data_IF_213714804128
#
_entry.id   IF_213714804128
#
_cell.length_a   1.000
_cell.length_b   1.000
_cell.length_c   1.000
_cell.angle_alpha   90.00
_cell.angle_beta   90.00
_cell.angle_gamma   90.00
#
_symmetry.space_group_name_H-M   'P 1'
#
loop_
_entity.id
_entity.type
_entity.pdbx_description
1 polymer ?
#
# COMPACT_ATOMS: atom_id res chain seq x y z
N UNK A 1 -58.90 17.80 -2.33
CA UNK A 1 -57.92 16.86 -1.09
C UNK A 1 -56.49 17.17 -1.87
N UNK A 2 -56.49 16.61 -3.59
CA UNK A 2 -55.01 16.91 -4.16
C UNK A 2 -54.63 18.30 -4.23
N UNK A 3 -55.39 18.93 -4.72
CA UNK A 3 -55.17 20.90 -4.85
C UNK A 3 -54.42 21.23 -3.74
N UNK A 4 -54.70 20.71 -2.22
CA UNK A 4 -54.76 21.11 -0.91
C UNK A 4 -52.96 20.63 -1.15
N UNK A 5 -52.79 19.69 -1.51
CA UNK A 5 -51.79 18.77 -1.46
C UNK A 5 -50.50 19.47 -2.44
N UNK A 6 -51.16 20.00 -3.75
CA UNK A 6 -50.07 20.76 -4.40
C UNK A 6 -49.55 21.86 -3.66
N UNK A 7 -50.84 23.04 -3.48
CA UNK A 7 -50.36 24.16 -2.44
C UNK A 7 -49.29 24.06 -1.60
N UNK A 8 -49.26 22.83 -0.53
CA UNK A 8 -48.57 22.38 0.21
C UNK A 8 -47.29 22.22 -0.33
N UNK A 9 -47.02 21.32 -1.48
CA UNK A 9 -45.80 21.00 -1.96
C UNK A 9 -44.99 22.99 -2.87
N UNK A 10 -45.77 23.31 -3.60
CA UNK A 10 -45.53 24.31 -4.25
C UNK A 10 -44.75 25.70 -3.18
N UNK A 11 -45.18 25.17 -1.61
CA UNK A 11 -44.75 26.57 -0.72
C UNK A 11 -43.78 26.32 0.11
N UNK A 12 -43.67 24.27 -0.02
CA UNK A 12 -42.43 23.91 1.08
C UNK A 12 -41.97 23.17 0.55
N UNK A 13 -41.86 22.48 -0.32
CA UNK A 13 -41.85 21.22 -0.72
C UNK A 13 -40.14 21.37 -0.79
N UNK A 14 -39.38 21.90 -0.59
CA UNK A 14 -37.96 22.20 -0.43
C UNK A 14 -37.50 21.63 0.96
N UNK A 15 -38.06 22.75 1.98
CA UNK A 15 -37.79 22.14 3.28
C UNK A 15 -38.90 20.91 3.82
N UNK A 16 -39.79 20.22 3.13
CA UNK A 16 -40.49 19.11 3.56
C UNK A 16 -39.06 17.77 3.27
N UNK A 17 -38.59 17.93 1.69
CA UNK A 17 -37.34 17.07 1.45
C UNK A 17 -35.94 17.65 2.50
N UNK A 18 -35.50 18.56 2.74
CA UNK A 18 -34.38 18.58 3.85
C UNK A 18 -35.07 18.13 4.95
N UNK A 19 -35.96 18.39 5.49
CA UNK A 19 -37.14 17.41 6.73
C UNK A 19 -36.65 16.30 6.61
N UNK A 20 -36.90 15.42 5.42
CA UNK A 20 -36.56 13.98 5.35
C UNK A 20 -35.23 13.82 5.43
N UNK A 21 -34.68 14.51 4.49
CA UNK A 21 -33.02 14.01 4.05
C UNK A 21 -32.49 13.85 5.56
N UNK A 22 -32.67 14.61 6.87
CA UNK A 22 -32.12 14.62 8.07
C UNK A 22 -33.12 13.94 8.81
N UNK A 23 -34.18 13.54 9.13
CA UNK A 23 -34.73 12.48 9.56
C UNK A 23 -33.93 10.93 9.25
N UNK A 24 -34.02 11.09 8.15
CA UNK A 24 -33.18 9.74 6.93
C UNK A 24 -32.19 9.60 8.01
N UNK A 25 -30.65 10.62 7.69
CA UNK A 25 -30.14 10.89 8.56
C UNK A 25 -29.55 10.26 10.05
N UNK A 26 -30.85 10.66 10.67
CA UNK A 26 -30.89 10.46 12.55
C UNK A 26 -31.41 8.93 12.53
N UNK A 27 -32.12 8.46 11.77
CA UNK A 27 -32.72 6.88 11.80
C UNK A 27 -31.87 6.69 11.50
N UNK A 28 -30.73 6.38 9.72
CA UNK A 28 -29.69 5.34 9.83
C UNK A 28 -28.37 5.31 11.13
N UNK A 29 -28.64 6.62 11.88
CA UNK A 29 -27.55 6.93 12.43
C UNK A 29 -27.91 6.25 14.26
N UNK A 30 -29.19 6.14 13.84
CA UNK A 30 -29.61 5.51 15.53
C UNK A 30 -29.65 3.70 14.93
N UNK A 31 -30.21 3.68 13.97
CA UNK A 31 -30.27 2.02 13.83
C UNK A 31 -28.78 1.64 13.74
N UNK A 32 -27.79 2.42 13.08
CA UNK A 32 -26.62 1.89 13.91
C UNK A 32 -26.02 1.79 14.93
N UNK A 33 -26.04 2.31 16.01
CA UNK A 33 -25.98 3.23 17.31
C UNK A 33 -26.79 1.44 18.40
N UNK A 34 -28.11 0.90 17.64
CA UNK A 34 -28.71 0.00 18.39
C UNK A 34 -27.81 -1.35 17.58
N UNK A 35 -27.96 -1.46 16.35
CA UNK A 35 -27.51 -2.80 15.80
C UNK A 35 -25.93 -3.02 15.85
N UNK A 36 -24.95 -1.91 16.83
CA UNK A 36 -23.57 -2.19 16.99
C UNK A 36 -22.83 -2.51 15.79
N UNK A 37 -23.81 -2.11 14.68
CA UNK A 37 -22.25 -2.83 13.04
C UNK A 37 -21.77 -1.20 13.01
N UNK A 38 -20.70 -1.61 13.22
CA UNK A 38 -19.50 -1.19 12.46
C UNK A 38 -19.32 -1.74 11.40
N UNK A 39 -19.40 0.25 10.52
CA UNK A 39 -19.13 0.15 8.84
C UNK A 39 -17.55 -0.34 8.67
N UNK A 40 -18.11 -1.55 7.50
CA UNK A 40 -17.00 -1.80 6.63
C UNK A 40 -15.10 -1.34 6.40
N UNK A 41 -15.13 -0.08 6.66
CA UNK A 41 -14.42 0.16 6.92
C UNK A 41 -12.87 -0.34 7.85
N UNK A 42 -12.33 -1.31 6.84
CA UNK A 42 -11.01 -2.09 7.18
C UNK A 42 -10.51 -1.63 8.80
N UNK A 43 -10.83 -2.31 9.67
CA UNK A 43 -10.41 -2.18 11.05
C UNK A 43 -9.45 -3.91 11.29
N UNK A 44 -9.77 -4.45 10.15
CA UNK A 44 -8.37 -5.57 9.77
C UNK A 44 -6.79 -4.37 9.91
N UNK A 45 -7.00 -3.86 8.99
CA UNK A 45 -5.92 -2.69 9.20
C UNK A 45 -5.32 -2.25 10.38
N UNK A 46 -6.78 -1.90 11.34
CA UNK A 46 -6.03 -0.63 12.16
C UNK A 46 -5.94 -1.75 13.39
N UNK A 47 -6.46 -2.84 13.94
CA UNK A 47 -6.19 -4.08 14.65
C UNK A 47 -5.11 -4.53 14.73
N UNK A 48 -4.58 -4.92 13.46
CA UNK A 48 -3.33 -5.43 12.70
C UNK A 48 -2.25 -4.09 13.17
N UNK A 49 -2.42 -2.87 12.73
CA UNK A 49 -1.44 -1.57 13.46
C UNK A 49 -0.98 -1.61 14.65
N UNK A 50 -2.09 -1.62 15.56
CA UNK A 50 -2.00 -1.75 16.97
C UNK A 50 -1.06 -2.78 17.39
N UNK A 51 -1.72 -3.85 17.10
CA UNK A 51 -1.13 -5.36 17.31
C UNK A 51 0.23 -5.09 17.18
N UNK A 52 0.42 -5.17 15.87
CA UNK A 52 2.08 -5.03 15.49
C UNK A 52 2.99 -3.68 16.29
N UNK A 53 2.16 -2.52 16.54
CA UNK A 53 3.15 -1.69 17.60
C UNK A 53 3.39 -2.07 18.45
N UNK A 54 2.81 -2.79 19.56
CA UNK A 54 3.11 -3.11 20.88
C UNK A 54 3.89 -4.67 20.67
N UNK A 55 4.13 -5.27 19.71
CA UNK A 55 5.17 -6.01 19.58
C UNK A 55 7.09 -5.78 19.17
N UNK A 56 7.08 -4.19 19.05
CA UNK A 56 8.22 -3.99 18.50
C UNK A 56 8.72 -3.33 19.71
N UNK A 57 9.04 -3.99 20.62
CA UNK A 57 10.56 -3.15 21.73
C UNK A 57 12.07 -3.36 21.08
N UNK A 58 12.10 -3.33 19.65
CA UNK A 58 13.56 -3.56 19.09
C UNK A 58 13.31 -3.10 17.77
N UNK A 59 14.38 -2.17 17.09
CA UNK A 59 14.38 -1.92 15.80
C UNK A 59 13.77 -0.33 15.88
N UNK A 60 14.74 1.05 15.70
CA UNK A 60 14.64 2.03 15.04
C UNK A 60 14.48 2.07 13.63
N UNK A 61 13.92 1.87 12.63
CA UNK A 61 13.61 1.89 11.31
C UNK A 61 14.04 3.01 10.97
N UNK A 62 14.82 3.01 9.79
CA UNK A 62 15.31 4.28 9.05
C UNK A 62 13.95 4.95 8.76
N UNK A 63 13.44 5.30 9.15
CA UNK A 63 11.68 5.74 8.64
C UNK A 63 12.33 7.19 8.38
N UNK A 64 12.96 8.08 8.29
CA UNK A 64 13.57 9.25 7.83
C UNK A 64 13.39 9.43 6.17
N UNK A 65 13.61 8.50 5.35
CA UNK A 65 13.64 8.51 3.88
C UNK A 65 12.88 7.65 3.20
N UNK A 66 12.02 6.44 3.27
CA UNK A 66 11.36 5.88 3.21
C UNK A 66 9.64 6.68 2.83
N UNK A 67 9.30 5.89 1.98
CA UNK A 67 8.21 6.34 1.31
C UNK A 67 7.01 5.78 2.56
N UNK A 68 6.06 6.51 2.23
CA UNK A 68 4.71 5.69 2.39
C UNK A 68 4.77 4.55 2.51
N UNK A 69 4.44 4.23 1.20
CA UNK A 69 4.57 2.45 0.28
C UNK A 69 5.47 1.89 0.58
N UNK A 70 6.56 2.01 0.66
CA UNK A 70 7.46 1.57 1.89
C UNK A 70 7.64 0.58 2.79
N UNK A 71 6.99 1.86 3.65
CA UNK A 71 6.40 1.30 5.00
C UNK A 71 5.70 0.60 4.73
N UNK A 72 4.53 0.15 4.40
CA UNK A 72 3.04 -0.35 4.57
C UNK A 72 3.30 -1.16 3.63
N UNK A 73 4.42 -1.60 2.59
CA UNK A 73 4.69 -2.69 2.26
C UNK A 73 5.57 -3.30 3.08
N UNK A 74 6.78 -2.93 3.67
CA UNK A 74 7.46 -3.34 4.93
C UNK A 74 6.25 -4.15 5.74
N UNK A 75 5.49 -3.65 6.20
CA UNK A 75 4.79 -3.82 7.54
C UNK A 75 3.57 -4.79 7.27
N UNK A 76 3.33 -5.07 5.96
CA UNK A 76 2.68 -6.30 5.31
C UNK A 76 2.91 -6.98 5.76
N UNK A 77 4.35 -7.32 4.93
CA UNK A 77 5.25 -8.32 4.84
C UNK A 77 5.81 -8.85 6.26
N UNK A 78 6.47 -8.04 6.80
CA UNK A 78 6.31 -8.15 8.83
C UNK A 78 5.11 -9.10 9.14
N UNK A 79 4.12 -8.46 8.82
CA UNK A 79 2.46 -8.57 9.78
C UNK A 79 2.41 -10.62 8.52
N UNK A 80 2.60 -10.63 7.63
CA UNK A 80 2.31 -11.63 6.81
C UNK A 80 2.74 -12.95 7.43
N UNK A 81 4.42 -12.68 7.64
CA UNK A 81 5.53 -13.76 7.48
C UNK A 81 6.13 -13.71 8.77
N UNK A 82 5.74 -12.49 9.88
CA UNK A 82 5.95 -12.58 11.12
C UNK A 82 7.93 -12.79 11.06
N UNK A 83 8.39 -12.13 10.12
CA UNK A 83 9.71 -12.12 10.28
C UNK A 83 10.01 -10.70 9.41
N UNK A 84 11.42 -10.08 9.95
CA UNK A 84 11.71 -8.64 9.58
C UNK A 84 12.02 -9.07 8.19
N UNK A 85 11.66 -7.74 7.16
CA UNK A 85 12.15 -7.33 6.72
C UNK A 85 12.76 -5.93 6.19
N UNK A 86 14.07 -5.98 6.28
CA UNK A 86 14.94 -4.99 6.34
C UNK A 86 15.30 -4.21 4.93
N UNK A 87 15.68 -3.08 4.54
CA UNK A 87 16.42 -2.59 3.67
C UNK A 87 17.61 -3.20 3.53
N UNK A 88 17.91 -3.87 2.40
CA UNK A 88 19.16 -4.35 2.40
C UNK A 88 19.74 -4.45 0.69
N UNK A 89 21.80 -4.40 0.54
CA UNK A 89 22.29 -4.39 -0.15
C UNK A 89 22.81 -5.84 -0.34
N UNK A 90 22.20 -6.97 -0.54
CA UNK A 90 23.03 -7.87 -1.18
C UNK A 90 23.83 -7.97 -1.74
N UNK A 91 25.31 -8.87 -0.95
CA UNK A 91 26.26 -9.09 -2.12
C UNK A 91 25.94 -10.04 -3.33
N UNK A 92 25.21 -10.71 -3.96
CA UNK A 92 24.57 -11.46 -4.52
C UNK A 92 24.35 -10.27 -5.79
N UNK A 93 23.69 -9.15 -5.39
CA UNK A 93 22.68 -8.01 -6.22
C UNK A 93 24.29 -6.66 -6.58
N UNK A 94 24.76 -7.33 -6.99
CA UNK A 94 26.36 -6.15 -7.47
C UNK A 94 25.76 -5.76 -8.81
N UNK A 95 26.31 -4.47 -8.63
CA UNK A 95 25.46 -3.50 -10.36
C UNK A 95 27.24 -3.66 -11.39
N UNK A 96 27.01 -4.25 -12.32
CA UNK A 96 27.73 -5.13 -13.14
C UNK A 96 28.25 -3.53 -13.93
N UNK A 97 27.88 -2.29 -13.90
CA UNK A 97 28.38 -0.92 -14.78
C UNK A 97 29.00 -0.61 -13.95
N UNK A 98 29.49 -0.62 -12.16
CA UNK A 98 30.47 -0.21 -11.86
C UNK A 98 31.31 -1.49 -11.50
N UNK A 99 31.79 -2.07 -11.97
CA UNK A 99 32.72 -3.08 -12.09
C UNK A 99 32.55 -4.14 -11.01
N UNK A 100 31.50 -4.40 -10.53
CA UNK A 100 30.57 -4.69 -9.17
C UNK A 100 30.99 -4.27 -8.34
N UNK A 101 31.70 -3.33 -8.04
CA UNK A 101 32.01 -3.08 -6.64
C UNK A 101 30.70 -2.09 -5.74
N UNK A 102 29.67 -2.24 -6.17
CA UNK A 102 28.52 -1.59 -5.71
C UNK A 102 27.18 -2.75 -5.55
N UNK A 103 26.80 -2.99 -4.50
CA UNK A 103 25.51 -3.43 -4.42
C UNK A 103 24.25 -2.21 -4.88
N UNK A 104 23.27 -3.16 -5.49
CA UNK A 104 21.51 -2.10 -5.56
C UNK A 104 21.23 -2.88 -4.77
N UNK A 105 20.03 -1.88 -4.14
CA UNK A 105 19.29 -1.89 -2.77
C UNK A 105 17.98 -2.40 -2.75
N UNK A 106 17.68 -3.53 -1.95
CA UNK A 106 16.12 -3.83 -2.25
C UNK A 106 15.27 -3.12 -0.41
N UNK A 107 14.38 -2.75 -1.15
CA UNK A 107 13.35 -1.82 -0.25
C UNK A 107 13.36 -2.95 1.46
N UNK A 108 12.57 -4.31 0.38
CA UNK A 108 12.29 -4.62 1.88
C UNK A 108 13.04 -6.46 1.18
N UNK A 109 14.15 -6.86 1.82
CA UNK A 109 14.11 -8.65 2.08
C UNK A 109 14.47 -9.09 3.01
N UNK A 110 14.31 -10.06 2.68
CA UNK A 110 14.40 -11.82 3.81
C UNK A 110 14.84 -12.51 3.40
N UNK A 111 16.39 -12.93 3.92
CA UNK A 111 16.99 -13.66 2.95
C UNK A 111 16.48 -15.20 3.42
N UNK A 112 15.90 -15.89 4.66
CA UNK A 112 15.42 -17.13 5.01
C UNK A 112 14.33 -17.47 4.66
N UNK A 113 13.31 -16.42 3.98
CA UNK A 113 12.23 -16.66 2.88
C UNK A 113 12.80 -16.48 1.40
N UNK A 114 13.61 -15.70 1.28
CA UNK A 114 14.09 -15.92 -0.54
C UNK A 114 13.02 -14.72 -0.72
N UNK A 115 12.34 -13.93 -0.07
CA UNK A 115 11.36 -13.02 -0.43
C UNK A 115 11.80 -11.67 -0.36
N UNK A 116 11.61 -10.84 -1.74
CA UNK A 116 11.92 -9.27 -1.56
C UNK A 116 10.94 -8.38 -2.23
N UNK A 117 11.24 -7.55 -1.53
CA UNK A 117 9.84 -6.18 -2.11
C UNK A 117 10.41 -4.71 -2.55
N UNK A 118 9.90 -4.34 -3.51
CA UNK A 118 10.31 -3.09 -4.19
C UNK A 118 8.90 -2.26 -4.09
N UNK A 119 8.59 -0.95 -3.28
CA UNK A 119 7.75 -0.17 -3.55
C UNK A 119 8.50 1.19 -4.77
N UNK A 120 7.62 0.65 -6.23
CA UNK A 120 8.02 1.44 -7.18
C UNK A 120 7.22 2.82 -7.63
N UNK A 121 7.57 4.23 -7.21
CA UNK A 121 7.05 5.68 -7.33
C UNK A 121 6.94 5.81 -8.68
N UNK A 122 6.30 6.20 -8.87
CA UNK A 122 6.12 6.72 -9.87
C UNK A 122 6.83 7.59 -11.14
N UNK A 123 8.04 7.72 -10.56
CA UNK A 123 9.63 7.94 -10.97
C UNK A 123 10.09 6.59 -11.59
N UNK A 124 9.65 4.98 -11.40
CA UNK A 124 10.66 4.45 -12.36
C UNK A 124 9.34 4.05 -13.52
N UNK A 125 8.06 4.49 -13.32
CA UNK A 125 7.92 4.67 -14.76
C UNK A 125 8.06 5.41 -15.94
N UNK A 126 7.91 6.95 -15.84
CA UNK A 126 7.93 7.70 -16.76
C UNK A 126 9.11 8.91 -16.55
N UNK A 127 9.45 9.93 -17.21
CA UNK A 127 10.35 10.74 -16.90
C UNK A 127 9.65 11.97 -15.97
N UNK A 128 10.21 12.46 -14.68
CA UNK A 128 9.68 13.22 -13.94
C UNK A 128 10.65 14.12 -14.02
N UNK A 129 10.95 15.57 -14.42
CA UNK A 129 11.92 16.18 -14.71
C UNK A 129 12.19 16.47 -13.37
N UNK A 130 11.38 16.45 -12.31
CA UNK A 130 11.99 17.24 -10.50
C UNK A 130 13.07 15.90 -9.91
N UNK A 131 12.55 14.40 -10.57
CA UNK A 131 13.08 13.37 -9.57
C UNK A 131 13.81 12.57 -10.55
N UNK A 132 14.58 13.46 -12.30
CA UNK A 132 15.42 12.93 -12.45
C UNK A 132 16.24 14.02 -13.33
N UNK A 133 17.80 14.18 -12.95
CA UNK A 133 18.74 15.24 -13.72
C UNK A 133 18.10 15.48 -15.23
N UNK A 134 18.32 14.12 -15.69
CA UNK A 134 17.67 13.89 -17.30
C UNK A 134 17.00 12.54 -17.30
N UNK A 135 17.18 12.92 -19.28
CA UNK A 135 16.38 10.99 -19.28
C UNK A 135 17.38 10.36 -19.81
N UNK A 136 18.53 10.52 -19.53
CA UNK A 136 19.61 8.95 -19.09
C UNK A 136 19.40 8.43 -17.80
N UNK A 137 19.38 9.82 -16.79
CA UNK A 137 19.25 9.18 -15.30
C UNK A 137 17.85 8.11 -15.27
N UNK A 138 16.57 8.52 -16.12
CA UNK A 138 15.87 8.10 -15.97
C UNK A 138 15.81 6.43 -16.53
N UNK A 139 17.15 6.17 -17.81
CA UNK A 139 17.08 5.23 -18.52
C UNK A 139 17.82 4.25 -17.39
N UNK A 140 18.62 4.85 -17.31
CA UNK A 140 19.92 4.10 -15.89
C UNK A 140 19.17 3.31 -14.90
N UNK A 141 18.01 4.27 -13.88
CA UNK A 141 16.86 3.64 -13.15
C UNK A 141 16.24 2.37 -13.74
N UNK A 142 15.80 2.36 -14.42
CA UNK A 142 14.89 1.35 -15.23
C UNK A 142 15.86 0.10 -15.77
N UNK A 143 17.31 0.96 -15.81
CA UNK A 143 17.77 -0.65 -16.02
C UNK A 143 18.58 -1.38 -14.99
N UNK A 144 18.61 0.24 -13.88
CA UNK A 144 19.14 -1.28 -12.70
C UNK A 144 17.79 -2.00 -11.97
N UNK A 145 16.20 -1.37 -12.49
CA UNK A 145 15.14 -2.28 -11.93
C UNK A 145 15.10 -3.26 -12.51
N UNK A 146 15.61 -3.54 -13.86
CA UNK A 146 15.32 -4.78 -14.10
C UNK A 146 16.46 -5.20 -13.94
N UNK A 147 18.10 -5.12 -13.70
CA UNK A 147 18.50 -5.92 -13.39
C UNK A 147 17.99 -6.54 -11.90
N UNK A 148 17.58 -5.72 -10.81
CA UNK A 148 17.12 -6.51 -9.80
C UNK A 148 16.47 -7.60 -10.12
N UNK A 149 15.14 -7.50 -10.95
CA UNK A 149 14.15 -8.28 -11.08
C UNK A 149 15.27 -9.87 -12.12
N UNK A 150 15.61 -9.84 -12.71
CA UNK A 150 16.73 -10.67 -13.54
C UNK A 150 17.52 -11.50 -12.03
N UNK A 151 18.41 -10.71 -11.67
CA UNK A 151 18.97 -11.40 -10.68
C UNK A 151 18.47 -11.77 -9.18
N UNK A 152 17.51 -11.38 -9.17
CA UNK A 152 16.47 -12.19 -8.14
C UNK A 152 15.83 -13.31 -8.39
N UNK A 153 15.45 -13.43 -9.71
CA UNK A 153 14.84 -14.51 -10.36
C UNK A 153 16.35 -15.47 -10.00
N UNK A 154 17.41 -15.55 -10.93
CA UNK A 154 18.01 -16.60 -11.09
C UNK A 154 18.84 -16.54 -9.76
N UNK A 155 18.23 -15.80 -8.70
CA UNK A 155 18.76 -16.56 -7.44
C UNK A 155 17.52 -17.11 -6.76
N UNK A 156 16.26 -17.44 -7.53
CA UNK A 156 15.35 -17.91 -6.54
C UNK A 156 14.76 -17.04 -5.65
N UNK A 157 14.61 -16.09 -6.09
CA UNK A 157 14.14 -15.02 -4.88
C UNK A 157 12.88 -14.12 -5.72
N UNK A 158 11.66 -14.29 -4.86
CA UNK A 158 10.47 -14.15 -4.92
C UNK A 158 10.50 -12.39 -5.04
N UNK A 159 10.53 -11.98 -6.10
CA UNK A 159 10.35 -10.45 -6.22
C UNK A 159 9.27 -9.94 -6.34
N UNK A 160 8.65 -8.94 -5.05
CA UNK A 160 7.01 -8.07 -5.53
C UNK A 160 7.52 -7.03 -5.77
N UNK A 161 7.03 -6.37 -7.03
CA UNK A 161 7.09 -5.24 -7.61
C UNK A 161 5.64 -4.40 -6.95
N UNK A 162 5.53 -3.33 -6.19
CA UNK A 162 4.49 -2.88 -5.78
C UNK A 162 4.47 -1.58 -6.56
N UNK A 163 3.47 -0.95 -7.58
CA UNK A 163 3.68 -0.41 -8.21
C UNK A 163 2.94 1.02 -7.73
N UNK A 164 2.91 2.07 -7.73
CA UNK A 164 2.23 3.30 -6.88
C UNK A 164 1.12 3.30 -7.36
N UNK A 165 0.57 2.81 -8.31
CA UNK A 165 -1.05 2.66 -8.78
C UNK A 165 -1.93 1.91 -7.93
N UNK A 166 -1.02 1.40 -6.90
CA UNK A 166 -1.81 0.39 -5.57
C UNK A 166 -1.62 1.41 -4.21
N UNK A 167 -3.30 2.20 -4.03
CA UNK A 167 -3.33 2.99 -2.90
C UNK A 167 -2.85 2.12 -1.58
N UNK A 168 -2.44 2.88 -0.51
CA UNK A 168 -1.64 2.26 0.68
C UNK A 168 -2.64 1.43 1.27
N UNK A 169 -3.72 1.76 1.69
CA UNK A 169 -5.00 0.72 2.05
C UNK A 169 -5.47 -0.61 1.35
N UNK A 170 -4.27 -0.83 0.19
CA UNK A 170 -4.75 -2.19 -0.91
C UNK A 170 -3.69 -2.82 -0.97
N UNK A 171 -2.69 -2.52 -0.34
CA UNK A 171 -1.35 -2.99 -0.34
C UNK A 171 -0.92 -4.52 0.18
N UNK A 172 -2.05 -4.37 1.18
CA UNK A 172 -2.52 -6.24 1.61
C UNK A 172 -2.81 -6.95 1.10
N UNK A 173 -4.04 -6.55 0.37
CA UNK A 173 -4.77 -7.10 -0.86
C UNK A 173 -3.62 -7.64 -1.88
N UNK A 174 -2.85 -6.17 -2.38
CA UNK A 174 -2.04 -6.46 -3.55
C UNK A 174 -0.96 -7.61 -3.46
N UNK A 175 -0.06 -7.67 -1.92
CA UNK A 175 0.55 -8.26 -1.58
C UNK A 175 -0.05 -9.72 -1.67
N UNK A 176 -0.47 -9.69 -0.91
CA UNK A 176 -1.33 -11.24 -0.57
C UNK A 176 -1.98 -12.03 -2.00
N UNK A 177 -2.42 -11.23 -2.88
CA UNK A 177 -2.57 -11.90 -4.09
C UNK A 177 -1.59 -12.42 -5.08
N UNK A 178 -0.24 -11.19 -4.69
CA UNK A 178 1.08 -11.67 -5.31
C UNK A 178 1.60 -12.86 -4.95
N UNK A 179 1.63 -12.80 -3.71
CA UNK A 179 2.07 -14.29 -3.41
C UNK A 179 0.99 -15.47 -3.34
N UNK A 180 0.00 -15.20 -3.29
CA UNK A 180 -0.94 -16.54 -3.99
C UNK A 180 -0.64 -16.97 -5.23
N UNK A 181 -0.40 -16.18 -5.83
CA UNK A 181 0.09 -16.45 -7.49
C UNK A 181 1.14 -16.95 -7.83
N UNK A 182 2.70 -16.60 -6.35
CA UNK A 182 3.32 -17.17 -6.53
C UNK A 182 3.19 -18.48 -5.93
N UNK A 183 2.76 -18.81 -5.50
CA UNK A 183 2.25 -20.85 -4.89
C UNK A 183 2.29 -20.42 -3.89
N UNK A 184 2.19 -19.41 -2.86
CA UNK A 184 2.06 -19.26 -1.31
C UNK A 184 0.89 -19.94 -0.57
N UNK A 185 0.98 -20.55 0.56
CA UNK A 185 -0.66 -20.53 1.17
C UNK A 185 -0.96 -19.34 2.40
N UNK A 186 -2.03 -18.64 1.90
CA UNK A 186 -2.07 -17.25 2.56
C UNK A 186 -3.47 -17.76 3.64
#
# INVERSE_FOLDING_TARGET
MINKIKNIWNKYGFEIILLFCVLFILIGGFIRKITNTQGTWSKSNYESYNTYKDSRNFVPLDEKNDSKGEIETRRVLEAIFRKPFKKDRPNFLLNPVTGGTNALELDCYNAELNIAAEYNGEQHYKYIPFMHKNKEAFLNQKYRDDMKYRICKEKGIDLIIIPYTVKINNIYSYITDQLRYMGYKM
#
